data_IF_768705489250
#
_entry.id   IF_768705489250
#
_cell.length_a   1.000
_cell.length_b   1.000
_cell.length_c   1.000
_cell.angle_alpha   90.00
_cell.angle_beta   90.00
_cell.angle_gamma   90.00
#
_symmetry.space_group_name_H-M   'P 1'
#
loop_
_entity.id
_entity.type
_entity.pdbx_description
1 polymer ?
#
# COMPACT_ATOMS: atom_id res chain seq x y z
N UNK A 1 -42.19 -66.15 27.66
CA UNK A 1 -41.07 -65.91 27.68
C UNK A 1 -40.20 -65.85 26.39
N UNK A 2 -40.54 -66.59 25.66
CA UNK A 2 -40.23 -66.84 24.57
C UNK A 2 -39.96 -65.55 23.28
N UNK A 3 -41.68 -65.68 23.13
CA UNK A 3 -42.26 -64.49 22.56
C UNK A 3 -41.62 -63.05 22.69
N UNK A 4 -41.14 -62.62 23.31
CA UNK A 4 -40.80 -61.57 24.63
C UNK A 4 -39.16 -61.23 23.90
N UNK A 5 -38.53 -62.13 24.12
CA UNK A 5 -37.10 -62.65 24.27
C UNK A 5 -37.03 -62.33 22.45
N UNK A 6 -37.89 -62.72 21.50
CA UNK A 6 -37.84 -63.01 19.92
C UNK A 6 -37.72 -61.54 19.75
N UNK A 7 -38.77 -60.97 20.05
CA UNK A 7 -39.52 -59.68 20.09
C UNK A 7 -38.16 -58.59 20.05
N UNK A 8 -37.45 -58.35 21.74
CA UNK A 8 -36.88 -57.80 21.55
C UNK A 8 -35.61 -57.87 21.09
N UNK A 9 -35.42 -58.80 20.49
CA UNK A 9 -34.09 -59.64 19.79
C UNK A 9 -34.42 -59.20 18.22
N UNK A 10 -35.16 -58.52 17.83
CA UNK A 10 -35.86 -57.51 16.09
C UNK A 10 -35.93 -56.26 16.48
N UNK A 11 -36.75 -55.76 17.76
CA UNK A 11 -36.41 -54.52 17.59
C UNK A 11 -35.53 -53.86 18.59
N UNK A 12 -34.86 -54.35 18.69
CA UNK A 12 -33.13 -53.45 19.45
C UNK A 12 -32.73 -52.72 18.34
N UNK A 13 -32.25 -53.92 17.65
CA UNK A 13 -31.32 -53.66 16.05
C UNK A 13 -32.19 -52.62 15.46
N UNK A 14 -33.57 -52.79 14.86
CA UNK A 14 -34.59 -51.86 14.31
C UNK A 14 -34.09 -50.44 14.87
N UNK A 15 -34.17 -50.26 16.11
CA UNK A 15 -34.57 -48.94 17.15
C UNK A 15 -32.69 -48.15 16.70
N UNK A 16 -31.63 -49.09 17.19
CA UNK A 16 -30.52 -49.45 17.16
C UNK A 16 -29.69 -48.37 15.55
N UNK A 17 -30.77 -48.87 14.53
CA UNK A 17 -30.57 -48.23 13.28
C UNK A 17 -30.97 -47.13 12.97
N UNK A 18 -32.45 -46.86 13.36
CA UNK A 18 -32.84 -45.60 13.63
C UNK A 18 -32.08 -44.90 14.28
N UNK A 19 -31.81 -44.80 15.27
CA UNK A 19 -30.83 -43.94 15.89
C UNK A 19 -29.89 -43.49 15.13
N UNK A 20 -28.62 -44.43 14.50
CA UNK A 20 -27.77 -44.33 14.06
C UNK A 20 -27.70 -43.31 12.61
N UNK A 21 -28.94 -43.69 12.05
CA UNK A 21 -29.73 -43.36 10.69
C UNK A 21 -29.61 -41.34 11.28
N UNK A 22 -30.23 -40.88 11.99
CA UNK A 22 -31.12 -40.13 12.56
C UNK A 22 -29.43 -39.19 13.30
N UNK A 23 -29.21 -39.51 14.14
CA UNK A 23 -27.56 -39.03 14.51
C UNK A 23 -26.88 -38.72 13.25
N UNK A 24 -26.68 -39.63 11.93
CA UNK A 24 -26.08 -39.26 10.63
C UNK A 24 -26.92 -37.95 10.00
N UNK A 25 -27.86 -37.86 9.92
CA UNK A 25 -28.45 -36.51 9.89
C UNK A 25 -28.28 -35.28 10.57
N UNK A 26 -28.31 -35.24 11.82
CA UNK A 26 -28.09 -34.65 12.53
C UNK A 26 -26.33 -33.64 12.42
N UNK A 27 -25.43 -35.19 12.10
CA UNK A 27 -24.03 -34.97 11.57
C UNK A 27 -24.00 -34.08 10.69
N UNK A 28 -24.85 -34.51 9.63
CA UNK A 28 -24.54 -33.68 7.90
C UNK A 28 -25.35 -32.15 7.81
N UNK A 29 -26.21 -31.77 8.99
CA UNK A 29 -26.96 -30.95 9.32
C UNK A 29 -25.97 -29.69 9.38
N UNK A 30 -24.91 -30.31 10.77
CA UNK A 30 -24.34 -29.81 11.37
C UNK A 30 -22.86 -28.99 10.69
N UNK A 31 -22.57 -30.44 9.90
CA UNK A 31 -21.04 -29.59 8.96
C UNK A 31 -21.65 -29.04 7.84
N UNK A 32 -22.75 -28.79 7.06
CA UNK A 32 -23.23 -27.79 6.40
C UNK A 32 -23.34 -26.54 6.84
N UNK A 33 -23.93 -26.05 8.52
CA UNK A 33 -23.56 -25.15 9.33
C UNK A 33 -22.56 -24.67 9.33
N UNK A 34 -21.65 -25.70 9.88
CA UNK A 34 -20.18 -25.33 10.22
C UNK A 34 -19.53 -24.60 8.99
N UNK A 35 -19.61 -25.22 7.58
CA UNK A 35 -19.01 -24.72 6.14
C UNK A 35 -19.49 -23.61 5.92
N UNK A 36 -20.87 -23.58 6.15
CA UNK A 36 -21.49 -22.06 5.81
C UNK A 36 -20.94 -20.89 6.76
N UNK A 37 -20.56 -21.01 8.12
CA UNK A 37 -20.39 -20.34 9.11
C UNK A 37 -19.20 -19.71 8.47
N UNK A 38 -18.04 -20.83 8.22
CA UNK A 38 -16.73 -20.37 7.95
C UNK A 38 -16.55 -19.67 6.88
N UNK A 39 -17.39 -19.74 5.69
CA UNK A 39 -18.05 -19.25 4.53
C UNK A 39 -18.23 -17.67 4.68
N UNK A 40 -19.01 -17.57 5.52
CA UNK A 40 -18.92 -15.85 6.11
C UNK A 40 -18.52 -15.24 6.50
N UNK A 41 -17.69 -15.87 7.76
CA UNK A 41 -16.47 -15.50 7.94
C UNK A 41 -15.40 -15.03 7.22
N UNK A 42 -14.66 -16.42 6.49
CA UNK A 42 -14.16 -15.81 5.36
C UNK A 42 -14.11 -14.46 4.53
N UNK A 43 -15.75 -14.41 3.69
CA UNK A 43 -15.96 -13.56 2.91
C UNK A 43 -16.23 -11.96 3.91
N UNK A 44 -16.58 -11.79 5.00
CA UNK A 44 -16.13 -10.74 6.02
C UNK A 44 -14.59 -10.47 6.13
N UNK A 45 -13.92 -11.38 6.47
CA UNK A 45 -12.26 -11.31 6.87
C UNK A 45 -11.80 -10.76 4.91
N UNK A 46 -12.51 -11.14 4.07
CA UNK A 46 -12.09 -10.63 2.76
C UNK A 46 -12.37 -9.52 2.76
N UNK A 47 -13.48 -8.43 2.78
CA UNK A 47 -14.15 -7.30 2.68
C UNK A 47 -13.46 -6.45 3.95
N UNK A 48 -13.71 -7.02 4.81
CA UNK A 48 -12.80 -6.03 5.91
C UNK A 48 -10.97 -6.12 5.20
N UNK A 49 -10.53 -6.51 4.60
CA UNK A 49 -9.26 -6.81 4.35
C UNK A 49 -9.36 -5.81 3.13
N UNK A 50 -10.13 -5.79 2.26
CA UNK A 50 -10.43 -4.83 0.79
C UNK A 50 -10.27 -3.72 1.52
N UNK A 51 -11.50 -3.54 2.56
CA UNK A 51 -11.87 -2.11 2.93
C UNK A 51 -10.64 -1.82 3.78
N UNK A 52 -9.51 -2.25 4.66
CA UNK A 52 -8.44 -1.86 4.57
C UNK A 52 -7.31 -0.90 3.78
N UNK A 53 -7.40 -2.09 2.62
CA UNK A 53 -6.55 -1.86 1.46
C UNK A 53 -6.42 -0.79 1.14
N UNK A 54 -8.63 -0.46 0.69
CA UNK A 54 -8.90 0.21 0.22
C UNK A 54 -8.51 1.94 0.68
N UNK A 55 -8.54 1.88 2.33
CA UNK A 55 -8.90 3.12 3.50
C UNK A 55 -7.05 3.02 3.59
N UNK A 56 -6.40 2.55 3.40
CA UNK A 56 -4.46 2.83 3.16
C UNK A 56 -4.21 3.41 2.26
N UNK A 57 -5.04 3.62 1.21
CA UNK A 57 -4.60 4.62 0.14
C UNK A 57 -4.98 6.24 0.06
N UNK A 58 -4.97 6.41 0.99
CA UNK A 58 -4.81 7.69 1.54
C UNK A 58 -4.12 7.86 2.86
N UNK A 59 -2.53 7.97 3.09
CA UNK A 59 -1.85 8.05 4.66
C UNK A 59 -2.69 9.55 5.18
N UNK A 60 -3.44 8.87 6.55
CA UNK A 60 -4.25 10.00 6.78
C UNK A 60 -3.80 11.52 7.50
N UNK A 61 -2.29 10.88 7.84
CA UNK A 61 -1.32 11.55 8.34
C UNK A 61 -0.60 12.58 7.29
N UNK A 62 -0.70 12.21 6.18
CA UNK A 62 0.05 13.18 5.11
C UNK A 62 -0.99 13.81 4.65
N UNK A 63 -2.41 13.75 4.49
CA UNK A 63 -3.20 14.59 4.30
C UNK A 63 -3.71 15.81 5.55
N UNK A 64 -3.90 15.45 6.69
CA UNK A 64 -3.93 16.41 8.03
C UNK A 64 -2.36 16.97 7.72
N UNK A 65 -1.67 16.73 7.75
CA UNK A 65 -0.30 17.44 7.89
C UNK A 65 0.18 18.28 6.80
N UNK A 66 -0.16 18.18 5.49
CA UNK A 66 -0.80 18.59 4.09
C UNK A 66 -1.33 20.07 4.19
N UNK A 67 -2.91 20.15 4.94
CA UNK A 67 -3.86 20.73 5.08
C UNK A 67 -3.18 21.87 6.63
N UNK A 68 -2.64 21.34 7.22
CA UNK A 68 -1.98 21.94 8.62
C UNK A 68 -1.03 23.07 7.99
N UNK A 69 -0.15 22.77 6.64
CA UNK A 69 1.30 23.43 6.14
C UNK A 69 0.17 24.61 5.78
N UNK A 70 -0.92 24.30 4.69
CA UNK A 70 -1.69 25.19 4.14
C UNK A 70 -2.43 26.00 4.76
N UNK A 71 -3.12 26.12 5.77
CA UNK A 71 -3.21 27.16 7.02
C UNK A 71 -2.89 27.84 7.61
N UNK A 72 -1.08 27.25 7.71
CA UNK A 72 -0.13 27.91 8.31
C UNK A 72 0.44 29.20 6.88
N UNK A 73 0.40 28.60 6.02
CA UNK A 73 0.99 29.58 4.77
C UNK A 73 -0.19 30.50 4.94
N UNK A 74 -1.49 30.34 4.79
CA UNK A 74 -2.87 31.41 4.93
C UNK A 74 -2.49 32.36 6.18
N UNK A 75 -1.92 32.33 7.40
CA UNK A 75 -1.79 32.32 8.48
C UNK A 75 -0.73 33.64 8.72
N UNK A 76 0.52 32.90 7.41
CA UNK A 76 1.77 34.19 7.61
C UNK A 76 1.17 34.79 5.99
N UNK A 77 -0.04 34.90 5.42
CA UNK A 77 0.02 35.28 4.47
C UNK A 77 0.45 35.19 2.74
N UNK A 78 1.20 33.90 3.22
CA UNK A 78 1.51 33.81 2.16
C UNK A 78 0.65 32.41 0.88
N UNK A 79 -0.06 33.50 0.32
CA UNK A 79 -1.58 32.91 -0.22
C UNK A 79 -1.14 31.95 -1.91
N UNK A 80 0.04 33.09 -2.47
CA UNK A 80 -0.11 32.15 -3.85
C UNK A 80 0.76 31.01 -3.57
N UNK A 81 1.85 30.72 -2.50
CA UNK A 81 2.21 29.39 -2.03
C UNK A 81 1.29 28.37 -1.49
N UNK A 82 0.69 28.82 -0.85
CA UNK A 82 -0.93 28.38 -0.19
C UNK A 82 -1.32 27.42 -2.02
N UNK A 83 -1.71 28.45 -2.87
CA UNK A 83 -2.93 28.21 -3.77
C UNK A 83 -1.95 27.44 -5.23
N UNK A 84 -0.33 27.30 -5.28
CA UNK A 84 0.66 26.64 -5.73
C UNK A 84 0.66 25.23 -5.00
N UNK A 85 0.23 25.32 -4.21
CA UNK A 85 0.43 23.65 -3.39
C UNK A 85 -0.62 22.93 -3.38
N UNK A 86 -1.67 23.59 -3.13
CA UNK A 86 -3.30 23.10 -3.43
C UNK A 86 -3.30 22.83 -4.72
N UNK A 87 -2.78 23.30 -5.79
CA UNK A 87 -2.98 22.57 -7.24
C UNK A 87 -1.81 21.68 -7.45
N UNK A 88 -0.55 21.38 -7.01
CA UNK A 88 0.32 19.97 -7.00
C UNK A 88 -0.57 18.90 -5.64
N UNK A 89 -1.08 19.48 -4.99
CA UNK A 89 -1.84 18.06 -4.14
C UNK A 89 -2.60 18.09 -4.85
N UNK A 90 -3.83 18.74 -5.65
CA UNK A 90 -5.19 18.49 -6.55
C UNK A 90 -4.33 17.31 -7.77
N UNK A 91 -3.46 17.63 -8.83
CA UNK A 91 -2.45 16.76 -9.57
C UNK A 91 -2.20 15.79 -8.66
N UNK A 92 -1.94 15.52 -7.70
CA UNK A 92 -1.03 14.36 -6.60
C UNK A 92 -2.25 13.45 -6.44
N UNK A 93 -3.61 14.29 -6.10
CA UNK A 93 -4.49 12.91 -5.41
C UNK A 93 -5.33 12.50 -6.90
N UNK A 94 -5.01 13.20 -8.30
CA UNK A 94 -5.87 12.80 -9.30
C UNK A 94 -5.27 11.62 -9.79
N UNK A 95 -3.74 11.72 -9.90
CA UNK A 95 -3.60 10.48 -9.92
C UNK A 95 -3.60 9.37 -9.58
N UNK A 96 -4.09 9.45 -8.35
CA UNK A 96 -4.51 8.25 -7.47
C UNK A 96 -5.36 7.82 -7.65
N UNK A 97 -6.23 8.64 -8.09
CA UNK A 97 -8.04 8.06 -8.58
C UNK A 97 -8.04 7.69 -10.01
N UNK A 98 -6.62 7.75 -10.93
CA UNK A 98 -6.64 7.34 -12.64
C UNK A 98 -6.16 5.82 -12.59
N UNK A 99 -7.26 5.15 -13.72
CA UNK A 99 -6.66 3.84 -14.10
C UNK A 99 -5.62 3.97 -15.11
N UNK A 100 -4.84 3.45 -14.73
CA UNK A 100 -3.50 3.02 -14.99
C UNK A 100 -3.19 1.71 -16.00
N UNK A 101 -2.67 1.88 -17.18
CA UNK A 101 -2.01 0.66 -17.86
C UNK A 101 -0.98 -0.13 -16.75
N UNK A 102 -0.37 -1.68 -16.93
CA UNK A 102 0.30 -2.69 -16.23
C UNK A 102 1.72 -1.75 -16.12
N UNK A 103 1.89 -0.77 -17.04
CA UNK A 103 3.23 -0.34 -16.93
C UNK A 103 3.16 1.22 -17.71
N UNK A 104 3.64 2.09 -16.84
CA UNK A 104 3.84 3.43 -17.39
C UNK A 104 4.96 4.30 -17.74
N UNK A 105 5.19 5.10 -18.05
CA UNK A 105 6.54 5.63 -18.71
C UNK A 105 6.90 6.32 -17.27
N UNK A 106 8.13 5.94 -17.46
CA UNK A 106 8.73 6.71 -16.35
C UNK A 106 9.08 8.08 -15.69
N UNK A 107 9.02 8.51 -16.86
CA UNK A 107 8.45 10.35 -16.73
C UNK A 107 7.14 10.44 -16.75
N UNK A 108 5.59 9.69 -16.84
CA UNK A 108 4.88 10.47 -15.97
C UNK A 108 5.29 9.82 -14.45
N UNK A 109 5.08 8.80 -13.98
CA UNK A 109 5.84 8.84 -12.57
C UNK A 109 6.48 9.72 -11.70
N UNK A 110 7.40 9.87 -12.53
CA UNK A 110 8.29 11.03 -12.06
C UNK A 110 7.78 12.78 -11.95
N UNK A 111 6.43 12.92 -12.55
CA UNK A 111 5.67 13.95 -12.70
C UNK A 111 5.06 13.81 -11.41
N UNK A 112 4.07 12.71 -10.92
CA UNK A 112 3.60 12.56 -10.51
C UNK A 112 4.40 13.06 -9.22
N UNK A 113 5.39 12.21 -8.69
CA UNK A 113 6.01 12.16 -7.77
C UNK A 113 6.47 13.23 -7.12
N UNK A 114 7.23 14.38 -8.72
CA UNK A 114 7.44 16.12 -8.51
C UNK A 114 6.39 16.88 -7.70
N UNK A 115 4.66 16.32 -7.56
CA UNK A 115 3.72 16.88 -7.24
C UNK A 115 3.91 16.63 -5.91
N UNK A 116 3.96 15.17 -5.26
CA UNK A 116 4.22 14.98 -4.23
C UNK A 116 5.31 15.98 -3.38
N UNK A 117 6.31 15.49 -3.99
CA UNK A 117 7.36 16.42 -3.59
C UNK A 117 7.75 17.82 -3.03
N UNK A 118 6.72 18.80 -3.92
CA UNK A 118 6.34 20.12 -4.14
C UNK A 118 5.82 20.32 -2.83
N UNK A 119 4.65 19.42 -2.12
CA UNK A 119 3.92 19.38 -0.99
C UNK A 119 4.42 19.47 -0.17
N UNK A 120 5.77 18.45 0.36
CA UNK A 120 6.34 17.92 1.12
C UNK A 120 6.96 19.09 1.32
N UNK A 121 7.95 20.19 -0.10
CA UNK A 121 8.66 21.15 0.54
C UNK A 121 7.79 22.39 0.98
N UNK A 122 6.47 22.23 0.46
CA UNK A 122 5.68 23.71 1.43
C UNK A 122 5.86 23.34 3.08
N UNK A 123 5.73 21.78 2.99
CA UNK A 123 5.62 21.62 4.62
C UNK A 123 7.13 21.56 5.46
N UNK A 124 8.40 21.43 4.92
CA UNK A 124 9.25 21.07 5.58
C UNK A 124 10.28 22.07 5.17
N UNK A 125 9.68 23.30 4.58
CA UNK A 125 10.41 24.70 3.46
C UNK A 125 11.34 24.34 3.78
N UNK A 126 12.74 25.64 3.25
CA UNK A 126 13.49 25.31 2.50
C UNK A 126 14.53 24.27 3.27
N UNK A 127 14.35 23.34 4.44
CA UNK A 127 15.41 22.38 4.92
C UNK A 127 14.96 20.61 4.14
N UNK A 128 14.03 21.07 3.46
CA UNK A 128 13.94 19.99 2.03
C UNK A 128 14.76 20.13 0.88
N UNK A 129 15.56 19.22 0.66
CA UNK A 129 16.28 19.45 -1.00
C UNK A 129 16.34 18.02 -2.01
N UNK A 130 15.79 18.06 -3.10
CA UNK A 130 15.60 17.27 -3.72
C UNK A 130 16.75 17.39 -5.27
N UNK A 131 17.25 16.08 -5.13
CA UNK A 131 18.21 15.30 -6.01
C UNK A 131 17.75 14.26 -7.33
N UNK A 132 17.56 15.07 -8.62
CA UNK A 132 17.32 13.81 -9.76
C UNK A 132 19.00 13.02 -10.29
N UNK A 133 18.87 12.41 -10.42
CA UNK A 133 20.22 11.47 -10.70
C UNK A 133 19.93 10.45 -12.39
N UNK A 134 19.30 10.95 -13.14
CA UNK A 134 18.36 10.51 -13.90
C UNK A 134 19.70 9.82 -15.14
N UNK A 135 19.89 8.84 -15.50
CA UNK A 135 20.50 8.58 -17.13
C UNK A 135 19.71 8.44 -18.10
N UNK A 136 20.20 9.47 -19.40
CA UNK A 136 18.87 9.47 -20.13
C UNK A 136 18.87 7.85 -20.87
N UNK A 137 19.84 7.02 -21.17
CA UNK A 137 19.47 5.75 -21.21
C UNK A 137 18.63 5.02 -20.66
N UNK A 138 18.10 5.74 -19.10
CA UNK A 138 17.16 4.69 -18.72
C UNK A 138 15.97 5.57 -18.63
N UNK A 139 15.75 7.26 -19.19
CA UNK A 139 14.67 7.87 -18.72
C UNK A 139 13.42 7.49 -20.26
N UNK A 140 13.20 6.29 -21.06
CA UNK A 140 11.89 6.22 -21.65
C UNK A 140 12.14 5.00 -21.42
N UNK A 141 12.56 3.95 -19.97
CA UNK A 141 11.87 3.04 -19.39
C UNK A 141 10.42 3.08 -19.01
N UNK A 142 9.35 2.26 -19.16
CA UNK A 142 8.46 1.91 -18.51
C UNK A 142 8.45 1.15 -17.19
N UNK A 143 7.61 1.53 -16.27
CA UNK A 143 7.36 0.83 -14.75
C UNK A 143 6.17 0.63 -14.26
N UNK A 144 6.06 -0.17 -13.43
CA UNK A 144 4.92 -0.58 -13.01
C UNK A 144 4.17 0.61 -12.15
N UNK A 145 3.05 1.18 -12.73
CA UNK A 145 2.36 2.31 -11.48
C UNK A 145 2.55 2.46 -10.18
N UNK A 146 3.12 3.77 -9.51
CA UNK A 146 3.36 3.84 -8.41
C UNK A 146 4.27 3.32 -7.64
N UNK A 147 5.09 2.81 -8.65
CA UNK A 147 6.52 2.39 -8.10
C UNK A 147 7.34 3.33 -7.66
N UNK A 148 7.93 4.31 -8.28
CA UNK A 148 8.86 5.69 -7.94
C UNK A 148 7.97 6.21 -6.60
N UNK A 149 6.71 6.27 -6.78
CA UNK A 149 5.94 7.01 -5.48
C UNK A 149 5.97 6.14 -4.42
N UNK A 150 5.67 4.66 -4.14
CA UNK A 150 5.98 4.10 -2.98
C UNK A 150 7.03 4.22 -1.99
N UNK A 151 8.39 4.20 -3.01
CA UNK A 151 9.88 3.82 -2.63
C UNK A 151 9.69 5.46 -2.15
N UNK A 152 9.61 6.88 -2.50
CA UNK A 152 9.45 7.93 -1.92
C UNK A 152 8.91 8.31 -0.43
N UNK A 153 7.77 8.18 -0.74
CA UNK A 153 6.76 7.65 0.19
C UNK A 153 7.23 7.09 1.61
N UNK A 154 7.53 5.63 1.38
CA UNK A 154 8.16 5.34 2.58
C UNK A 154 9.29 5.45 2.77
N UNK A 155 10.13 6.28 2.37
CA UNK A 155 11.38 7.03 2.52
C UNK A 155 11.20 8.37 3.72
N UNK A 156 9.79 9.24 3.07
CA UNK A 156 10.08 10.12 3.96
C UNK A 156 8.67 9.47 5.67
N UNK A 157 8.22 8.72 5.43
CA UNK A 157 7.25 7.97 6.52
C UNK A 157 8.40 7.29 7.53
N UNK A 158 9.68 6.26 7.34
CA UNK A 158 10.05 6.09 8.33
C UNK A 158 11.38 7.09 8.16
N UNK A 159 11.94 8.08 7.85
CA UNK A 159 12.78 8.87 7.78
C UNK A 159 13.11 10.06 8.60
N UNK A 160 11.99 10.80 8.51
CA UNK A 160 12.15 12.61 8.11
C UNK A 160 10.66 12.96 9.18
N UNK A 161 9.93 11.70 9.97
CA UNK A 161 8.71 12.86 10.66
C UNK A 161 9.00 13.46 12.24
N UNK A 162 10.44 12.53 12.41
CA UNK A 162 10.43 12.33 14.20
C UNK A 162 12.26 13.70 14.11
N UNK A 163 12.37 13.88 12.92
CA UNK A 163 14.04 14.30 12.97
C UNK A 163 14.36 15.92 12.95
N UNK A 164 14.89 16.21 13.25
CA UNK A 164 15.34 18.01 12.90
C UNK A 164 16.05 18.47 12.25
N UNK A 165 16.63 18.98 11.40
CA UNK A 165 18.12 19.41 10.74
C UNK A 165 17.32 19.03 8.70
N UNK A 166 18.74 19.32 7.98
CA UNK A 166 18.33 19.16 6.32
C UNK A 166 18.10 18.30 6.02
N UNK A 167 17.59 18.28 4.86
CA UNK A 167 16.69 17.15 4.42
C UNK A 167 17.45 16.75 2.79
N UNK A 168 17.56 15.62 2.12
CA UNK A 168 17.96 15.69 1.11
C UNK A 168 17.22 13.94 0.35
N UNK A 169 16.16 14.23 -0.63
CA UNK A 169 15.73 13.20 -1.15
C UNK A 169 16.49 13.39 -2.44
N UNK A 170 17.40 12.13 -2.80
CA UNK A 170 18.03 11.64 -4.38
C UNK A 170 17.38 10.42 -4.97
N UNK A 171 16.65 10.88 -6.14
CA UNK A 171 16.15 9.73 -6.93
C UNK A 171 17.15 9.87 -7.89
N UNK A 172 17.41 8.46 -8.67
CA UNK A 172 18.63 8.11 -9.32
C UNK A 172 18.40 7.11 -10.28
N UNK A 173 18.08 6.78 -11.48
CA UNK A 173 17.73 5.97 -12.49
C UNK A 173 18.52 5.84 -13.23
N UNK A 174 18.90 4.35 -13.44
CA UNK A 174 20.72 4.12 -13.70
C UNK A 174 20.28 2.61 -14.59
N UNK A 175 20.99 2.71 -15.42
CA UNK A 175 20.82 1.15 -16.63
C UNK A 175 22.56 1.19 -16.38
N UNK A 176 22.20 -0.43 -15.80
CA UNK A 176 23.58 -1.57 -15.58
C UNK A 176 23.07 -2.79 -16.56
N UNK A 177 23.67 -2.89 -17.66
CA UNK A 177 23.63 -3.71 -18.76
C UNK A 177 22.05 -4.42 -19.54
N UNK A 178 21.29 -5.41 -18.54
CA UNK A 178 19.92 -5.54 -19.19
C UNK A 178 18.83 -5.26 -17.81
N UNK A 179 19.27 -4.01 -16.95
CA UNK A 179 18.90 -3.86 -15.68
C UNK A 179 18.80 -2.34 -16.14
N UNK A 180 17.35 -1.98 -15.05
CA UNK A 180 17.54 -0.58 -14.57
C UNK A 180 17.18 -0.64 -13.10
N UNK A 181 18.01 0.02 -12.64
CA UNK A 181 17.97 0.01 -11.55
C UNK A 181 17.08 1.58 -10.92
N UNK A 182 16.27 1.89 -10.18
CA UNK A 182 15.97 2.49 -9.35
C UNK A 182 16.20 2.59 -7.93
N UNK A 183 16.61 3.84 -7.64
CA UNK A 183 16.95 3.71 -6.21
C UNK A 183 16.84 5.03 -5.89
N UNK A 184 15.87 5.33 -4.82
CA UNK A 184 15.48 6.77 -3.49
C UNK A 184 16.78 6.69 -2.48
N UNK A 185 17.11 7.29 -2.20
CA UNK A 185 17.95 7.86 -1.08
C UNK A 185 17.35 9.09 -0.39
N UNK A 186 17.39 8.95 1.22
CA UNK A 186 16.91 9.95 1.61
C UNK A 186 18.16 9.54 2.91
N UNK A 187 18.77 10.85 3.14
CA UNK A 187 19.74 11.62 4.29
C UNK A 187 18.87 12.81 4.85
N UNK A 188 19.04 12.80 6.09
CA UNK A 188 18.59 13.76 7.33
C UNK A 188 20.16 13.93 7.94
N UNK A 189 20.90 15.52 7.69
CA UNK A 189 21.45 15.63 8.55
C UNK A 189 21.48 15.53 10.30
N UNK A 190 21.95 14.53 11.23
CA UNK A 190 21.99 15.03 12.73
C UNK A 190 23.14 15.23 13.14
N UNK A 191 22.46 16.05 13.93
CA UNK A 191 23.39 17.46 14.78
C UNK A 191 24.67 16.44 15.39
N UNK A 192 25.56 16.60 14.82
CA UNK A 192 27.16 15.69 15.56
C UNK A 192 27.25 14.58 14.72
N UNK A 193 27.88 13.93 13.99
CA UNK A 193 28.58 12.57 13.72
C UNK A 193 27.81 11.35 13.71
N UNK A 194 27.09 11.32 12.77
CA UNK A 194 26.04 10.27 11.79
C UNK A 194 25.38 10.43 10.88
N UNK A 195 25.62 9.85 9.64
CA UNK A 195 24.80 10.05 8.76
C UNK A 195 23.98 8.45 8.68
N UNK A 196 22.55 8.34 8.90
CA UNK A 196 22.27 7.14 8.47
C UNK A 196 21.13 7.64 6.92
N UNK A 197 21.91 6.14 6.48
CA UNK A 197 21.20 5.84 5.07
C UNK A 197 20.12 4.67 5.14
N UNK A 198 18.99 5.39 4.62
CA UNK A 198 17.71 4.96 4.41
C UNK A 198 17.48 4.78 2.37
N UNK A 199 18.33 4.23 1.99
CA UNK A 199 18.35 3.98 0.87
C UNK A 199 17.27 2.17 0.60
N UNK A 200 16.03 2.93 -0.44
CA UNK A 200 15.53 1.77 -1.07
C UNK A 200 15.75 1.61 -2.34
N UNK A 201 15.55 0.53 -2.91
CA UNK A 201 16.26 -0.12 -4.33
C UNK A 201 15.53 -0.78 -4.72
N UNK A 202 14.95 -0.69 -6.71
CA UNK A 202 14.11 -1.51 -6.68
C UNK A 202 15.08 -1.48 -8.16
N UNK A 203 15.13 -3.33 -8.46
CA UNK A 203 15.74 -3.33 -10.01
C UNK A 203 14.21 -3.87 -10.21
N UNK A 204 14.83 -3.75 -12.36
CA UNK A 204 13.43 -4.41 -13.21
C UNK A 204 14.35 -4.41 -14.27
N UNK A 205 13.82 -5.68 -14.83
CA UNK A 205 14.94 -6.28 -16.10
C UNK A 205 14.13 -5.22 -17.26
N UNK A 206 15.02 -4.65 -18.02
CA UNK A 206 14.68 -3.74 -19.25
C UNK A 206 14.81 -4.71 -20.03
N UNK A 207 14.05 -5.67 -20.38
CA UNK A 207 13.73 -6.82 -21.46
C UNK A 207 12.10 -6.44 -21.76
N UNK A 208 11.47 -6.76 -20.20
CA UNK A 208 10.46 -6.56 -19.75
C UNK A 208 9.90 -4.71 -19.40
N UNK A 209 10.23 -4.18 -19.84
CA UNK A 209 9.91 -2.40 -19.79
C UNK A 209 9.79 -1.88 -21.14
N UNK A 210 10.41 -2.60 -22.08
CA UNK A 210 10.11 -1.85 -23.79
C UNK A 210 8.55 -2.83 -24.16
N UNK A 211 7.42 -2.09 -24.32
CA UNK A 211 6.68 -2.66 -25.58
C UNK A 211 6.22 -1.33 -25.82
#
# INVERSE_FOLDING_TARGET
MFTVVVFLGVLMPIVSLVILFMMRLIDQELDVLELENVKVRLEKELHESEYKQLNERIQPHFLFNTLNAFLSLSRIGRYQDMTTGMEKFALFLRYRYHDHDVLVPFKTELVHTKNYLSVQQLRFGPRLHVKYDLSPAAFECKIPPYTLQTLVENSFKHGLEKRRGDKVCVIRLARQGNWVVLTVFLWCQLHRSGFMDMSQKVRMEWSHLHI
#
